data_IF_147661561503
#
_entry.id   IF_147661561503
#
_cell.length_a   1.000
_cell.length_b   1.000
_cell.length_c   1.000
_cell.angle_alpha   90.00
_cell.angle_beta   90.00
_cell.angle_gamma   90.00
#
_symmetry.space_group_name_H-M   'P 1'
#
loop_
_entity.id
_entity.type
_entity.pdbx_description
1 polymer ?
2 non-polymer ?
3 water ?
#
# COMPACT_ATOMS: atom_id res chain seq x y z
N UNK A 24 4.99 -14.30 -6.54
CA UNK A 24 5.69 -12.98 -6.52
C UNK A 24 5.09 -12.09 -7.61
N UNK A 25 5.26 -10.77 -7.49
CA UNK A 25 4.93 -9.75 -8.54
C UNK A 25 6.17 -8.88 -8.77
N UNK A 26 6.31 -8.25 -9.94
CA UNK A 26 7.44 -7.37 -10.36
C UNK A 26 6.97 -6.08 -11.00
N UNK A 27 7.76 -5.03 -10.83
CA UNK A 27 7.56 -3.75 -11.53
C UNK A 27 8.94 -3.22 -11.88
N UNK A 28 9.11 -2.96 -13.18
CA UNK A 28 10.34 -2.36 -13.75
C UNK A 28 10.03 -0.90 -14.14
N UNK A 29 10.75 0.01 -13.52
CA UNK A 29 10.64 1.46 -13.80
C UNK A 29 11.27 1.76 -15.17
N UNK A 30 12.29 1.01 -15.58
CA UNK A 30 12.90 1.21 -16.93
C UNK A 30 11.90 0.78 -17.99
N UNK A 31 11.49 1.73 -18.82
CA UNK A 31 10.46 1.50 -19.84
C UNK A 31 9.05 1.56 -19.29
N UNK A 32 8.85 1.91 -18.02
CA UNK A 32 7.50 1.97 -17.43
C UNK A 32 6.68 3.09 -18.09
N UNK A 33 5.40 2.80 -18.24
CA UNK A 33 4.36 3.76 -18.69
C UNK A 33 3.09 3.48 -17.89
N UNK A 34 2.08 4.38 -17.98
CA UNK A 34 0.84 4.15 -17.24
C UNK A 34 0.30 2.73 -17.40
N UNK A 35 0.38 2.14 -18.61
CA UNK A 35 -0.13 0.78 -18.88
C UNK A 35 0.66 -0.23 -18.03
N UNK A 36 1.96 -0.15 -18.01
CA UNK A 36 2.75 -1.20 -17.33
C UNK A 36 2.56 -1.01 -15.82
N UNK A 37 2.38 0.21 -15.33
CA UNK A 37 2.13 0.37 -13.88
C UNK A 37 0.77 -0.26 -13.54
N UNK A 38 -0.21 0.02 -14.38
CA UNK A 38 -1.56 -0.53 -14.21
C UNK A 38 -1.51 -2.06 -14.17
N UNK A 39 -0.67 -2.69 -14.98
CA UNK A 39 -0.51 -4.17 -15.00
C UNK A 39 0.14 -4.64 -13.70
N UNK A 40 1.13 -3.94 -13.20
CA UNK A 40 1.75 -4.31 -11.89
C UNK A 40 0.70 -4.23 -10.77
N UNK A 41 -0.09 -3.18 -10.73
CA UNK A 41 -1.09 -3.04 -9.62
C UNK A 41 -2.15 -4.13 -9.78
N UNK A 42 -2.57 -4.41 -11.03
CA UNK A 42 -3.45 -5.60 -11.22
C UNK A 42 -2.76 -6.89 -10.70
N UNK A 43 -1.49 -7.08 -11.01
CA UNK A 43 -0.72 -8.26 -10.52
C UNK A 43 -0.77 -8.28 -8.96
N UNK A 44 -0.57 -7.15 -8.32
CA UNK A 44 -0.46 -7.11 -6.84
C UNK A 44 -1.82 -7.48 -6.22
N UNK A 45 -2.88 -6.87 -6.71
CA UNK A 45 -4.24 -7.18 -6.21
C UNK A 45 -4.55 -8.68 -6.39
N UNK A 46 -4.19 -9.24 -7.54
CA UNK A 46 -4.50 -10.66 -7.85
C UNK A 46 -3.62 -11.64 -7.06
N UNK A 47 -2.52 -11.22 -6.44
CA UNK A 47 -1.65 -12.13 -5.64
C UNK A 47 -2.25 -12.28 -4.22
N UNK A 48 -3.19 -11.42 -3.84
CA UNK A 48 -3.75 -11.44 -2.47
C UNK A 48 -4.92 -12.40 -2.45
N UNK A 49 -4.89 -13.40 -1.56
CA UNK A 49 -5.94 -14.41 -1.54
C UNK A 49 -7.24 -13.89 -0.93
N UNK A 50 -8.35 -14.41 -1.44
CA UNK A 50 -9.71 -14.16 -0.91
C UNK A 50 -10.57 -15.40 -1.17
N UNK A 51 -11.50 -15.64 -0.24
CA UNK A 51 -12.47 -16.77 -0.31
C UNK A 51 -13.86 -16.26 -0.69
N UNK A 52 -14.09 -14.95 -0.59
CA UNK A 52 -15.43 -14.31 -0.58
C UNK A 52 -15.27 -12.91 -1.19
N UNK A 53 -16.22 -12.43 -1.97
CA UNK A 53 -16.39 -10.98 -2.26
C UNK A 53 -17.62 -10.47 -1.55
N UNK A 54 -17.56 -9.26 -1.02
CA UNK A 54 -18.67 -8.50 -0.41
C UNK A 54 -18.98 -7.33 -1.34
N UNK A 55 -20.16 -7.31 -1.94
CA UNK A 55 -20.55 -6.28 -2.91
C UNK A 55 -19.47 -6.22 -3.99
N UNK A 56 -19.01 -7.37 -4.52
CA UNK A 56 -18.15 -7.57 -5.71
C UNK A 56 -16.71 -7.11 -5.39
N UNK A 57 -16.36 -6.89 -4.12
CA UNK A 57 -14.98 -6.44 -3.73
C UNK A 57 -14.36 -7.58 -2.95
N UNK A 58 -13.16 -8.06 -3.35
CA UNK A 58 -12.46 -9.12 -2.61
C UNK A 58 -12.32 -8.79 -1.13
N UNK A 59 -12.65 -9.76 -0.30
CA UNK A 59 -12.51 -9.67 1.15
C UNK A 59 -11.21 -10.36 1.55
N UNK A 60 -10.22 -9.60 2.02
CA UNK A 60 -8.94 -10.20 2.40
C UNK A 60 -9.15 -11.20 3.54
N UNK A 61 -8.24 -12.16 3.72
CA UNK A 61 -8.43 -13.24 4.72
C UNK A 61 -8.23 -12.70 6.14
N UNK A 62 -8.96 -13.28 7.13
CA UNK A 62 -8.73 -12.94 8.53
C UNK A 62 -7.26 -13.18 8.90
N UNK A 63 -6.66 -14.24 8.34
CA UNK A 63 -5.36 -14.73 8.85
C UNK A 63 -4.73 -15.77 7.91
N UNK A 64 -3.39 -15.83 7.89
CA UNK A 64 -2.61 -16.81 7.08
C UNK A 64 -1.40 -17.21 7.93
N UNK A 65 -1.29 -18.51 8.21
CA UNK A 65 -0.25 -19.13 9.06
C UNK A 65 1.05 -19.23 8.26
N UNK A 66 2.17 -18.89 8.89
CA UNK A 66 3.53 -19.19 8.39
C UNK A 66 3.89 -18.30 7.22
N UNK A 67 4.66 -18.83 6.27
CA UNK A 67 5.41 -18.05 5.25
C UNK A 67 4.44 -17.55 4.19
N UNK A 68 3.35 -18.29 3.94
CA UNK A 68 2.35 -17.90 2.94
C UNK A 68 1.70 -16.55 3.23
N UNK A 69 1.84 -16.01 4.45
CA UNK A 69 1.25 -14.69 4.86
C UNK A 69 1.88 -13.59 4.01
N UNK A 70 3.08 -13.83 3.50
CA UNK A 70 3.88 -12.73 2.92
C UNK A 70 4.03 -12.89 1.42
N UNK A 71 3.63 -11.86 0.68
CA UNK A 71 3.85 -11.79 -0.78
C UNK A 71 5.18 -11.07 -0.97
N UNK A 72 5.95 -11.45 -1.99
CA UNK A 72 7.21 -10.77 -2.37
C UNK A 72 6.99 -9.93 -3.64
N UNK A 73 7.31 -8.64 -3.58
CA UNK A 73 7.24 -7.70 -4.72
C UNK A 73 8.67 -7.32 -5.09
N UNK A 74 9.07 -7.64 -6.33
CA UNK A 74 10.43 -7.29 -6.85
C UNK A 74 10.31 -5.98 -7.62
N UNK A 75 10.95 -4.94 -7.17
CA UNK A 75 10.90 -3.59 -7.77
C UNK A 75 12.29 -3.27 -8.30
N UNK A 76 12.35 -2.75 -9.51
CA UNK A 76 13.61 -2.44 -10.24
C UNK A 76 13.55 -0.95 -10.59
N UNK A 77 14.62 -0.25 -10.23
CA UNK A 77 14.75 1.22 -10.52
C UNK A 77 15.17 1.34 -12.00
N UNK A 78 15.22 2.57 -12.50
CA UNK A 78 15.54 2.89 -13.92
C UNK A 78 16.82 2.15 -14.35
N UNK A 79 17.73 1.87 -13.42
CA UNK A 79 19.11 1.40 -13.67
C UNK A 79 19.19 -0.12 -13.44
N UNK A 80 18.06 -0.77 -13.14
CA UNK A 80 17.90 -2.25 -13.09
C UNK A 80 18.28 -2.83 -11.73
N UNK A 81 18.73 -1.99 -10.80
CA UNK A 81 18.96 -2.34 -9.36
C UNK A 81 17.62 -2.72 -8.72
N UNK A 82 17.62 -3.68 -7.79
CA UNK A 82 16.34 -4.26 -7.28
C UNK A 82 16.30 -4.33 -5.76
N UNK A 83 15.09 -4.15 -5.24
CA UNK A 83 14.70 -4.54 -3.85
C UNK A 83 13.54 -5.51 -3.94
N UNK A 84 13.45 -6.35 -2.95
CA UNK A 84 12.31 -7.24 -2.74
C UNK A 84 11.59 -6.73 -1.52
N UNK A 85 10.31 -6.49 -1.66
CA UNK A 85 9.50 -5.95 -0.56
C UNK A 85 8.58 -7.07 -0.08
N UNK A 86 8.50 -7.25 1.24
CA UNK A 86 7.57 -8.23 1.84
C UNK A 86 6.27 -7.54 2.25
N UNK A 87 5.13 -8.11 1.85
CA UNK A 87 3.78 -7.55 2.03
C UNK A 87 2.91 -8.59 2.73
N UNK A 88 2.32 -8.23 3.87
CA UNK A 88 1.31 -9.06 4.56
C UNK A 88 0.06 -9.12 3.68
N UNK A 89 -0.37 -10.34 3.30
CA UNK A 89 -1.49 -10.49 2.32
C UNK A 89 -2.85 -10.28 3.01
N UNK A 90 -2.90 -10.21 4.35
CA UNK A 90 -4.21 -9.96 5.03
C UNK A 90 -4.54 -8.46 5.08
N UNK A 91 -3.56 -7.56 4.88
CA UNK A 91 -3.85 -6.12 5.13
C UNK A 91 -3.01 -5.23 4.21
N UNK A 92 -2.27 -5.81 3.27
CA UNK A 92 -1.38 -5.10 2.30
C UNK A 92 -0.38 -4.21 3.06
N UNK A 93 0.04 -4.59 4.26
CA UNK A 93 1.04 -3.80 5.00
C UNK A 93 2.40 -4.28 4.58
N UNK A 94 3.24 -3.30 4.24
CA UNK A 94 4.67 -3.60 3.99
C UNK A 94 5.34 -3.87 5.34
N UNK A 95 6.07 -4.97 5.42
CA UNK A 95 6.75 -5.37 6.67
C UNK A 95 8.22 -4.98 6.63
N UNK A 96 8.81 -5.07 5.45
CA UNK A 96 10.26 -4.94 5.32
C UNK A 96 10.72 -5.27 3.95
N UNK A 97 12.02 -5.21 3.68
CA UNK A 97 12.53 -5.34 2.29
C UNK A 97 13.97 -5.81 2.36
N UNK A 98 14.39 -6.36 1.26
CA UNK A 98 15.72 -6.96 1.01
C UNK A 98 16.42 -6.10 -0.04
N UNK A 99 17.63 -5.63 0.30
CA UNK A 99 18.52 -4.93 -0.66
C UNK A 99 19.86 -5.65 -0.64
N UNK A 100 20.22 -6.34 -1.72
CA UNK A 100 21.48 -7.13 -1.79
C UNK A 100 21.46 -8.11 -0.62
N UNK A 101 22.27 -7.89 0.43
CA UNK A 101 22.54 -8.87 1.51
C UNK A 101 21.99 -8.42 2.87
N UNK A 102 21.24 -7.31 2.90
CA UNK A 102 20.73 -6.72 4.14
C UNK A 102 19.22 -6.74 4.03
N UNK A 103 18.58 -7.29 5.04
CA UNK A 103 17.11 -7.15 5.19
C UNK A 103 16.86 -5.97 6.12
N UNK A 104 15.69 -5.33 5.98
CA UNK A 104 15.29 -4.17 6.78
C UNK A 104 13.85 -4.38 7.20
N UNK A 105 13.52 -4.30 8.46
CA UNK A 105 12.15 -4.50 8.97
C UNK A 105 11.67 -3.32 9.82
N UNK A 106 10.40 -2.98 9.77
CA UNK A 106 9.82 -2.00 10.69
C UNK A 106 9.91 -2.50 12.12
N UNK A 107 10.02 -1.52 13.01
CA UNK A 107 10.09 -1.80 14.46
C UNK A 107 8.67 -1.95 14.97
N UNK A 108 8.08 -3.13 14.74
CA UNK A 108 6.72 -3.50 15.18
C UNK A 108 6.69 -5.03 15.28
N UNK A 109 5.80 -5.59 16.13
CA UNK A 109 5.72 -7.04 16.30
C UNK A 109 5.45 -7.86 15.02
N UNK A 110 4.64 -7.34 14.11
CA UNK A 110 4.25 -8.12 12.91
C UNK A 110 5.45 -8.24 11.95
N UNK A 111 6.32 -7.23 11.92
CA UNK A 111 7.54 -7.24 11.09
C UNK A 111 8.57 -8.18 11.70
N UNK A 112 8.65 -8.19 13.04
CA UNK A 112 9.55 -9.14 13.76
C UNK A 112 9.15 -10.57 13.36
N UNK A 113 7.85 -10.86 13.41
CA UNK A 113 7.23 -12.15 13.01
C UNK A 113 7.59 -12.46 11.55
N UNK A 114 7.46 -11.50 10.64
CA UNK A 114 7.76 -11.71 9.21
C UNK A 114 9.21 -12.12 8.98
N UNK A 115 10.13 -11.55 9.77
CA UNK A 115 11.60 -11.75 9.62
C UNK A 115 11.97 -13.21 9.93
N UNK A 116 11.05 -14.01 10.49
CA UNK A 116 11.25 -15.47 10.73
C UNK A 116 11.05 -16.28 9.45
N UNK A 117 10.28 -15.75 8.47
CA UNK A 117 9.79 -16.44 7.25
C UNK A 117 10.42 -15.91 5.96
N UNK A 118 10.73 -14.61 5.91
CA UNK A 118 11.24 -13.97 4.66
C UNK A 118 12.66 -13.44 4.84
N UNK A 119 13.44 -13.50 3.77
CA UNK A 119 14.78 -12.87 3.62
C UNK A 119 15.79 -13.55 4.55
N UNK A 120 15.72 -14.88 4.65
CA UNK A 120 16.57 -15.70 5.56
C UNK A 120 17.89 -16.12 4.89
N UNK A 121 18.18 -15.71 3.65
CA UNK A 121 19.55 -15.87 3.08
C UNK A 121 20.30 -14.52 3.12
N UNK A 122 19.89 -13.59 4.00
CA UNK A 122 20.45 -12.21 4.21
C UNK A 122 21.61 -12.18 5.24
N UNK A 123 22.68 -11.45 4.94
CA UNK A 123 23.90 -11.38 5.82
C UNK A 123 23.53 -10.75 7.18
N UNK A 124 22.78 -9.65 7.22
CA UNK A 124 22.32 -9.04 8.49
C UNK A 124 20.91 -8.47 8.32
N UNK A 125 20.27 -8.24 9.42
CA UNK A 125 18.89 -7.74 9.55
C UNK A 125 18.93 -6.47 10.38
N UNK A 126 18.54 -5.38 9.74
CA UNK A 126 18.45 -4.09 10.44
C UNK A 126 16.99 -3.89 10.78
N UNK A 127 16.65 -3.55 11.99
CA UNK A 127 15.35 -3.08 12.45
C UNK A 127 15.41 -1.60 12.23
N UNK A 128 14.56 -1.11 11.35
CA UNK A 128 14.47 0.35 11.19
C UNK A 128 14.09 0.99 12.51
N UNK A 129 14.52 2.25 12.74
CA UNK A 129 14.14 2.95 13.97
C UNK A 129 12.80 3.68 13.98
N UNK A 130 11.79 2.98 13.46
CA UNK A 130 10.38 3.41 13.48
C UNK A 130 9.51 2.23 13.07
N UNK A 131 8.28 2.29 13.53
CA UNK A 131 7.17 1.46 13.01
C UNK A 131 6.82 1.89 11.57
N UNK A 132 6.01 1.07 10.92
CA UNK A 132 5.55 1.38 9.57
C UNK A 132 4.29 2.22 9.50
N UNK A 133 3.70 2.71 10.60
CA UNK A 133 2.45 3.50 10.42
C UNK A 133 2.81 4.90 9.93
N UNK A 134 1.83 5.55 9.34
CA UNK A 134 2.03 6.84 8.63
C UNK A 134 2.48 7.96 9.60
N UNK A 135 1.86 8.03 10.77
CA UNK A 135 2.16 9.11 11.73
C UNK A 135 3.67 9.03 12.05
N UNK A 136 4.18 7.84 12.39
CA UNK A 136 5.61 7.61 12.76
C UNK A 136 6.54 7.87 11.57
N UNK A 137 6.19 7.41 10.37
CA UNK A 137 7.10 7.57 9.22
C UNK A 137 7.25 9.05 8.93
N UNK A 138 6.15 9.78 9.04
CA UNK A 138 6.09 11.24 8.81
C UNK A 138 7.03 11.97 9.77
N UNK A 139 7.08 11.55 11.04
CA UNK A 139 7.95 12.20 12.06
C UNK A 139 9.40 11.89 11.69
N UNK A 140 9.72 10.62 11.40
CA UNK A 140 11.06 10.15 10.97
C UNK A 140 11.50 10.82 9.66
N UNK A 141 10.58 11.07 8.71
CA UNK A 141 10.89 11.69 7.39
C UNK A 141 11.01 13.23 7.51
N UNK A 142 10.30 13.84 8.45
CA UNK A 142 10.34 15.28 8.76
C UNK A 142 9.31 16.06 7.97
N UNK A 143 8.45 15.34 7.22
CA UNK A 143 7.46 15.89 6.28
C UNK A 143 6.22 15.00 6.33
N UNK A 144 5.00 15.58 6.40
CA UNK A 144 3.78 14.78 6.23
C UNK A 144 3.62 14.36 4.76
N UNK A 145 2.85 13.31 4.52
CA UNK A 145 2.53 12.82 3.15
C UNK A 145 2.02 13.96 2.26
N UNK A 146 1.30 14.91 2.88
CA UNK A 146 0.69 16.08 2.21
C UNK A 146 1.79 16.84 1.45
N UNK A 147 3.05 16.75 1.86
CA UNK A 147 4.15 17.60 1.32
C UNK A 147 5.20 16.76 0.56
N UNK A 148 5.06 15.41 0.48
CA UNK A 148 6.04 14.55 -0.25
C UNK A 148 5.51 14.22 -1.65
N UNK A 149 6.16 14.65 -2.75
CA UNK A 149 5.75 14.27 -4.08
C UNK A 149 5.78 12.75 -4.29
N UNK A 150 4.77 12.28 -4.99
CA UNK A 150 4.56 10.87 -5.37
C UNK A 150 4.51 10.75 -6.89
N UNK A 151 4.72 9.54 -7.40
CA UNK A 151 4.70 9.22 -8.83
C UNK A 151 5.71 8.16 -9.16
N UNK A 152 5.89 7.84 -10.43
CA UNK A 152 6.83 6.79 -10.84
C UNK A 152 8.27 7.29 -10.69
N UNK A 153 8.63 8.55 -11.08
CA UNK A 153 10.01 8.97 -10.81
C UNK A 153 10.29 8.92 -9.29
N UNK A 154 9.32 9.33 -8.49
CA UNK A 154 9.50 9.26 -7.00
C UNK A 154 9.79 7.81 -6.58
N UNK A 155 9.08 6.82 -7.13
CA UNK A 155 9.32 5.40 -6.80
C UNK A 155 10.72 4.99 -7.27
N UNK A 156 11.19 5.52 -8.40
CA UNK A 156 12.60 5.25 -8.81
C UNK A 156 13.55 5.76 -7.73
N UNK A 157 13.37 7.00 -7.31
CA UNK A 157 14.22 7.59 -6.25
C UNK A 157 14.11 6.74 -4.97
N UNK A 158 12.92 6.22 -4.65
CA UNK A 158 12.69 5.52 -3.37
C UNK A 158 13.51 4.24 -3.39
N UNK A 159 13.45 3.48 -4.46
CA UNK A 159 14.20 2.21 -4.68
C UNK A 159 15.69 2.47 -4.57
N UNK A 160 16.15 3.54 -5.20
CA UNK A 160 17.57 3.94 -5.08
C UNK A 160 17.91 4.26 -3.63
N UNK A 161 17.06 5.01 -2.93
CA UNK A 161 17.32 5.35 -1.50
C UNK A 161 17.46 4.01 -0.74
N UNK A 162 16.53 3.07 -0.88
CA UNK A 162 16.50 1.88 0.02
C UNK A 162 17.65 0.87 -0.25
N UNK A 163 18.35 0.92 -1.38
CA UNK A 163 19.47 -0.02 -1.72
C UNK A 163 20.59 0.00 -0.67
N UNK A 164 20.77 1.13 0.02
CA UNK A 164 21.86 1.37 0.98
C UNK A 164 21.32 2.11 2.20
N UNK A 165 21.57 1.61 3.38
CA UNK A 165 20.88 2.16 4.56
C UNK A 165 21.08 3.68 4.76
N UNK A 166 19.96 4.36 5.00
CA UNK A 166 19.89 5.76 5.48
C UNK A 166 18.52 5.91 6.15
N UNK A 167 18.39 5.87 7.48
CA UNK A 167 17.04 5.71 8.10
C UNK A 167 16.15 6.94 7.81
N UNK A 168 16.67 8.17 7.79
CA UNK A 168 15.82 9.37 7.56
C UNK A 168 15.32 9.38 6.12
N UNK A 169 16.22 9.15 5.18
CA UNK A 169 15.96 9.08 3.73
C UNK A 169 14.97 7.95 3.51
N UNK A 170 15.14 6.84 4.26
CA UNK A 170 14.34 5.62 4.02
C UNK A 170 12.90 5.88 4.45
N UNK A 171 12.63 6.64 5.51
CA UNK A 171 11.27 7.03 5.92
C UNK A 171 10.52 7.69 4.76
N UNK A 172 11.11 8.69 4.11
CA UNK A 172 10.47 9.33 2.97
C UNK A 172 10.25 8.30 1.87
N UNK A 173 11.25 7.51 1.56
CA UNK A 173 11.22 6.54 0.47
C UNK A 173 10.10 5.54 0.77
N UNK A 174 9.97 5.12 2.00
CA UNK A 174 8.96 4.11 2.37
C UNK A 174 7.60 4.77 2.20
N UNK A 175 7.37 6.03 2.57
CA UNK A 175 6.07 6.73 2.38
C UNK A 175 5.77 6.70 0.88
N UNK A 176 6.75 6.89 0.01
CA UNK A 176 6.47 6.86 -1.44
C UNK A 176 6.12 5.43 -1.87
N UNK A 177 6.91 4.46 -1.43
CA UNK A 177 6.73 3.01 -1.75
C UNK A 177 5.33 2.56 -1.33
N UNK A 178 4.94 2.86 -0.11
CA UNK A 178 3.61 2.40 0.36
C UNK A 178 2.53 3.01 -0.51
N UNK A 179 2.57 4.26 -0.84
CA UNK A 179 1.44 4.90 -1.54
C UNK A 179 1.39 4.38 -2.95
N UNK A 180 2.54 4.16 -3.58
CA UNK A 180 2.60 3.79 -5.01
C UNK A 180 2.35 2.30 -5.21
N UNK A 181 2.34 1.48 -4.16
CA UNK A 181 2.11 0.02 -4.28
C UNK A 181 0.81 -0.31 -3.51
N UNK A 182 0.87 -0.44 -2.21
CA UNK A 182 -0.27 -0.86 -1.38
C UNK A 182 -1.48 0.05 -1.51
N UNK A 183 -1.35 1.34 -1.58
CA UNK A 183 -2.52 2.23 -1.57
C UNK A 183 -3.13 2.19 -2.96
N UNK A 184 -2.31 2.12 -4.00
CA UNK A 184 -2.83 1.97 -5.37
C UNK A 184 -3.57 0.66 -5.51
N UNK A 185 -3.10 -0.42 -4.91
CA UNK A 185 -3.80 -1.72 -4.92
C UNK A 185 -5.14 -1.57 -4.22
N UNK A 186 -5.23 -0.81 -3.15
CA UNK A 186 -6.51 -0.73 -2.38
C UNK A 186 -7.51 0.13 -3.15
N UNK A 187 -7.11 1.16 -3.90
CA UNK A 187 -8.04 2.15 -4.51
C UNK A 187 -7.70 2.47 -5.95
N UNK A 188 -8.66 2.23 -6.83
CA UNK A 188 -8.49 2.48 -8.29
C UNK A 188 -8.16 3.93 -8.51
N UNK A 189 -8.77 4.85 -7.79
CA UNK A 189 -8.49 6.30 -7.95
C UNK A 189 -7.01 6.56 -7.66
N UNK A 190 -6.44 5.93 -6.63
CA UNK A 190 -5.00 6.18 -6.33
C UNK A 190 -4.13 5.60 -7.42
N UNK A 191 -4.38 4.41 -7.91
CA UNK A 191 -3.72 3.84 -9.10
C UNK A 191 -3.73 4.92 -10.19
N UNK A 192 -4.88 5.51 -10.51
CA UNK A 192 -4.97 6.50 -11.63
C UNK A 192 -4.20 7.75 -11.29
N UNK A 193 -4.16 8.19 -10.06
CA UNK A 193 -3.35 9.38 -9.67
C UNK A 193 -1.87 9.07 -9.92
N UNK A 194 -1.39 7.86 -9.64
CA UNK A 194 0.04 7.55 -9.88
C UNK A 194 0.23 7.50 -11.40
N UNK A 195 -0.73 7.01 -12.18
CA UNK A 195 -0.60 6.95 -13.66
C UNK A 195 -0.46 8.37 -14.20
N UNK A 196 -1.14 9.33 -13.61
CA UNK A 196 -1.04 10.76 -14.03
C UNK A 196 0.37 11.25 -13.74
N UNK A 197 1.04 10.66 -12.76
CA UNK A 197 2.39 11.03 -12.29
C UNK A 197 3.45 10.06 -12.85
N UNK A 198 3.27 9.53 -14.05
CA UNK A 198 4.19 8.52 -14.61
C UNK A 198 5.56 9.17 -14.88
N UNK A 199 5.54 10.46 -15.22
CA UNK A 199 6.74 11.16 -15.70
C UNK A 199 6.99 12.47 -14.95
N UNK A 200 6.21 12.84 -13.97
CA UNK A 200 6.27 14.10 -13.17
C UNK A 200 5.64 13.83 -11.81
N UNK A 201 6.43 13.95 -10.75
CA UNK A 201 5.88 13.72 -9.38
C UNK A 201 5.01 14.90 -8.97
N UNK A 202 4.12 14.72 -8.02
CA UNK A 202 3.17 15.76 -7.52
C UNK A 202 2.72 15.25 -6.15
N UNK A 203 2.66 16.10 -5.14
CA UNK A 203 2.09 15.80 -3.80
C UNK A 203 0.75 15.15 -4.04
N UNK A 204 0.36 14.17 -3.20
CA UNK A 204 -0.91 13.50 -3.39
C UNK A 204 -2.06 14.49 -3.35
N UNK A 205 -3.14 14.13 -4.07
CA UNK A 205 -4.39 14.90 -4.08
C UNK A 205 -5.08 14.77 -2.72
N UNK A 206 -6.04 15.64 -2.46
CA UNK A 206 -6.78 15.62 -1.18
C UNK A 206 -7.58 14.31 -1.08
N UNK A 207 -8.14 13.82 -2.19
CA UNK A 207 -8.92 12.55 -2.29
C UNK A 207 -7.98 11.37 -1.99
N UNK A 208 -6.76 11.39 -2.51
CA UNK A 208 -5.75 10.35 -2.20
C UNK A 208 -5.55 10.22 -0.68
N UNK A 209 -5.23 11.28 0.04
CA UNK A 209 -4.91 11.18 1.50
C UNK A 209 -6.16 10.73 2.29
N UNK A 210 -7.33 11.22 1.85
CA UNK A 210 -8.66 10.90 2.40
C UNK A 210 -8.87 9.38 2.31
N UNK A 211 -8.71 8.82 1.14
CA UNK A 211 -8.92 7.36 0.89
C UNK A 211 -7.93 6.54 1.72
N UNK A 212 -6.65 6.91 1.74
CA UNK A 212 -5.64 6.15 2.52
C UNK A 212 -6.08 6.11 3.96
N UNK A 213 -6.49 7.27 4.48
CA UNK A 213 -6.89 7.38 5.91
C UNK A 213 -8.17 6.60 6.24
N UNK A 214 -8.99 6.39 5.23
CA UNK A 214 -10.37 5.86 5.36
C UNK A 214 -10.48 4.36 5.03
N UNK A 215 -9.43 3.68 4.56
CA UNK A 215 -9.59 2.30 4.06
C UNK A 215 -10.20 1.39 5.15
N UNK A 216 -9.71 1.46 6.38
CA UNK A 216 -10.19 0.55 7.45
C UNK A 216 -11.68 0.82 7.75
N UNK A 217 -12.02 2.10 7.81
CA UNK A 217 -13.41 2.59 8.02
C UNK A 217 -14.34 2.18 6.89
N UNK A 218 -13.98 2.43 5.65
CA UNK A 218 -14.81 1.97 4.51
C UNK A 218 -14.92 0.45 4.55
N UNK A 219 -13.84 -0.28 4.80
CA UNK A 219 -13.87 -1.76 4.76
C UNK A 219 -14.90 -2.25 5.80
N UNK A 220 -14.82 -1.70 7.01
CA UNK A 220 -15.73 -2.00 8.15
C UNK A 220 -17.17 -1.69 7.72
N UNK A 221 -17.44 -0.48 7.24
CA UNK A 221 -18.83 -0.06 6.90
C UNK A 221 -19.38 -0.88 5.72
N UNK A 222 -18.59 -1.30 4.75
CA UNK A 222 -19.05 -2.15 3.60
C UNK A 222 -19.42 -3.54 4.13
N UNK A 223 -18.63 -4.15 5.01
CA UNK A 223 -18.97 -5.49 5.59
C UNK A 223 -20.25 -5.42 6.43
N UNK A 224 -20.39 -4.40 7.27
CA UNK A 224 -21.62 -4.18 8.10
C UNK A 224 -22.82 -3.87 7.22
N UNK A 225 -22.63 -3.24 6.08
CA UNK A 225 -23.77 -2.91 5.20
C UNK A 225 -24.45 -4.20 4.75
N UNK A 226 -23.70 -5.29 4.60
CA UNK A 226 -24.24 -6.67 4.65
C UNK A 226 -24.96 -6.92 5.99
N UNK A 227 -26.26 -6.77 6.01
CA UNK A 227 -27.07 -6.90 7.24
C UNK A 227 -27.84 -5.62 7.52
N UNK A 228 -27.55 -4.54 6.81
CA UNK A 228 -28.19 -3.22 7.02
C UNK A 228 -28.64 -2.69 5.67
N UNK A 229 -28.94 -3.59 4.72
CA UNK A 229 -29.61 -3.27 3.42
C UNK A 229 -28.70 -2.37 2.60
N UNK A 230 -27.40 -2.58 2.76
CA UNK A 230 -26.37 -1.82 2.02
C UNK A 230 -26.21 -0.40 2.55
N UNK A 231 -26.72 -0.12 3.74
CA UNK A 231 -26.66 1.18 4.45
C UNK A 231 -25.49 1.11 5.42
N UNK A 232 -24.66 2.14 5.42
CA UNK A 232 -23.58 2.31 6.42
C UNK A 232 -24.19 2.51 7.82
N UNK A 233 -23.74 1.73 8.80
CA UNK A 233 -24.20 1.95 10.20
C UNK A 233 -23.61 3.26 10.72
N UNK A 234 -22.42 3.63 10.21
CA UNK A 234 -21.72 4.90 10.55
C UNK A 234 -21.19 5.54 9.28
N UNK A 235 -21.80 6.66 8.81
CA UNK A 235 -21.41 7.26 7.54
C UNK A 235 -19.94 7.75 7.56
N UNK A 236 -19.25 7.66 6.43
CA UNK A 236 -17.81 8.04 6.26
C UNK A 236 -17.70 9.32 5.41
N UNK A 237 -16.96 10.29 5.95
CA UNK A 237 -16.67 11.62 5.36
C UNK A 237 -15.43 11.42 4.49
N UNK A 238 -15.50 11.68 3.19
CA UNK A 238 -14.31 11.63 2.30
C UNK A 238 -14.14 12.97 1.60
N UNK A 239 -13.03 13.12 0.89
CA UNK A 239 -12.85 14.12 -0.20
C UNK A 239 -12.98 13.42 -1.57
N UNK A 240 -13.72 13.99 -2.52
CA UNK A 240 -13.89 13.35 -3.85
C UNK A 240 -12.87 13.94 -4.84
N UNK A 241 -12.91 13.46 -6.09
CA UNK A 241 -11.88 13.67 -7.15
C UNK A 241 -11.81 15.15 -7.54
N UNK A 242 -12.82 15.93 -7.16
CA UNK A 242 -12.95 17.35 -7.54
C UNK A 242 -12.55 18.25 -6.35
N UNK A 243 -12.11 17.65 -5.24
CA UNK A 243 -11.62 18.35 -4.03
C UNK A 243 -12.70 18.52 -2.98
N UNK A 244 -13.91 18.02 -3.26
CA UNK A 244 -15.14 18.40 -2.52
C UNK A 244 -15.51 17.28 -1.53
N UNK A 245 -16.01 17.72 -0.38
CA UNK A 245 -16.61 16.80 0.61
C UNK A 245 -17.64 15.91 -0.10
N UNK A 246 -17.59 14.62 0.20
CA UNK A 246 -18.71 13.67 -0.07
C UNK A 246 -18.94 12.80 1.18
N UNK A 247 -20.20 12.63 1.55
CA UNK A 247 -20.60 11.79 2.70
C UNK A 247 -21.02 10.45 2.13
N UNK A 248 -20.36 9.37 2.53
CA UNK A 248 -20.72 8.02 2.04
C UNK A 248 -21.66 7.38 3.07
N UNK A 249 -22.88 7.11 2.62
CA UNK A 249 -23.95 6.57 3.47
C UNK A 249 -24.32 5.16 3.02
N UNK A 250 -24.00 4.73 1.80
CA UNK A 250 -24.49 3.38 1.36
C UNK A 250 -23.64 2.87 0.20
N UNK A 251 -23.83 1.61 -0.19
CA UNK A 251 -22.97 0.83 -1.10
C UNK A 251 -23.22 1.21 -2.58
N UNK A 252 -24.21 2.02 -2.94
CA UNK A 252 -24.32 2.48 -4.35
C UNK A 252 -23.34 3.61 -4.65
N UNK A 253 -22.72 4.21 -3.63
CA UNK A 253 -21.66 5.26 -3.78
C UNK A 253 -20.55 4.78 -4.72
N UNK A 254 -20.10 5.66 -5.61
CA UNK A 254 -18.96 5.40 -6.54
C UNK A 254 -17.73 4.87 -5.78
N UNK A 255 -17.51 5.26 -4.52
CA UNK A 255 -16.29 4.76 -3.79
C UNK A 255 -16.39 3.24 -3.62
N UNK A 256 -17.60 2.72 -3.37
CA UNK A 256 -17.86 1.27 -3.19
C UNK A 256 -18.01 0.58 -4.54
N UNK A 257 -18.66 1.22 -5.54
CA UNK A 257 -18.97 0.48 -6.78
C UNK A 257 -17.79 0.49 -7.77
N UNK A 258 -16.87 1.43 -7.67
CA UNK A 258 -15.78 1.44 -8.68
C UNK A 258 -14.40 1.77 -8.11
N UNK A 259 -14.28 2.30 -6.90
CA UNK A 259 -12.96 2.77 -6.38
C UNK A 259 -12.25 1.70 -5.52
N UNK A 260 -12.85 1.33 -4.37
CA UNK A 260 -12.19 0.39 -3.44
C UNK A 260 -12.02 -0.95 -4.13
N UNK A 261 -10.87 -1.60 -3.97
CA UNK A 261 -10.57 -2.86 -4.71
C UNK A 261 -10.41 -4.03 -3.78
N UNK A 262 -10.14 -3.78 -2.48
CA UNK A 262 -9.80 -4.83 -1.48
C UNK A 262 -10.47 -4.37 -0.18
N UNK A 263 -10.97 -5.31 0.60
CA UNK A 263 -11.54 -5.00 1.92
C UNK A 263 -10.68 -5.65 3.00
N UNK A 264 -10.27 -4.81 3.96
CA UNK A 264 -9.64 -5.32 5.20
C UNK A 264 -10.71 -6.09 5.98
N UNK A 265 -10.39 -7.30 6.41
CA UNK A 265 -11.39 -8.17 7.08
C UNK A 265 -11.74 -7.56 8.44
N UNK A 266 -13.04 -7.48 8.76
CA UNK A 266 -13.59 -7.03 10.05
C UNK A 266 -12.82 -7.60 11.25
N UNK A 267 -12.37 -8.86 11.14
CA UNK A 267 -11.60 -9.58 12.18
C UNK A 267 -10.31 -8.82 12.49
N UNK A 268 -9.74 -8.13 11.49
CA UNK A 268 -8.45 -7.40 11.60
C UNK A 268 -8.69 -5.89 11.75
N UNK A 269 -9.84 -5.51 12.30
CA UNK A 269 -10.19 -4.11 12.68
C UNK A 269 -10.57 -4.09 14.17
X LIG B 1 -3.81 5.50 7.14
X LIG B 1 -3.23 4.24 7.34
X LIG B 1 -3.56 3.43 6.09
X LIG B 1 -2.43 3.71 5.06
X LIG B 1 -3.59 2.16 6.32
X LIG B 1 -4.90 1.59 5.97
X LIG B 1 -2.49 1.50 5.33
X LIG B 1 -1.66 2.43 4.86
X LIG B 1 -0.37 2.28 5.53
X LIG B 1 0.34 2.89 6.51
X LIG B 1 1.50 2.22 6.69
X LIG B 1 1.50 1.16 5.80
X LIG B 1 2.44 0.16 5.52
X LIG B 1 3.70 -0.13 6.13
X LIG B 1 2.19 -0.71 4.58
X LIG B 1 1.01 -0.66 3.84
X LIG B 1 0.07 0.26 4.10
X LIG B 1 0.37 1.22 5.07
X LIG B 1 -4.13 6.44 8.33
X LIG B 1 -3.92 5.68 9.61
X LIG B 1 -3.19 7.59 8.27
X LIG B 1 -5.56 6.96 8.34
#
# INVERSE_FOLDING_TARGET
MSRFSVLSFLILAIFLGGSIVKGDVSFRLSGADPRSYGMFIKDLRNALPFREKVYNIPLLLPSVSGAGRYLLMHLFNYDGKTITVAVDVTNVYIMGYLADTTSYFFNEPAAELASQYVFRDARRKITLPYSGNYERLQIAAGKPREKIPIGLPALDSAISTLLHYDSTAAAGALLVLIQTTAEAARFKYIEQQIQERAYRDEVPSLATISLENSWSGLSKQIQLAQGNNGIFRTPIVLVDNKGNRVQITNVTSKVVTSNIQLLLNTRNIAEGDNGDVSTTHGFSSY
D5M O5' C5' C4' O4' C3' O3' C2' C1' N9 C8 N7 C5 C6 N6 N1 C2 N3 C4 P O1P O3P O2P
#
